data_IF_136489033206
#
_entry.id   IF_136489033206
#
_cell.length_a   1.000
_cell.length_b   1.000
_cell.length_c   1.000
_cell.angle_alpha   90.00
_cell.angle_beta   90.00
_cell.angle_gamma   90.00
#
_symmetry.space_group_name_H-M   'P 1'
#
loop_
_entity.id
_entity.type
_entity.pdbx_description
1 polymer ?
#
# COMPACT_ATOMS: atom_id res chain seq x y z
N UNK A 1 -16.05 -16.30 21.44
CA UNK A 1 -14.84 -16.52 20.95
C UNK A 1 -14.23 -14.75 21.31
N UNK A 2 -13.41 -14.67 21.81
CA UNK A 2 -12.71 -13.32 22.19
C UNK A 2 -11.96 -12.91 21.09
N UNK A 3 -11.99 -11.47 20.50
CA UNK A 3 -11.10 -10.90 19.33
C UNK A 3 -9.69 -10.82 19.47
N UNK A 4 -8.64 -11.13 19.37
CA UNK A 4 -7.19 -10.75 19.85
C UNK A 4 -6.95 -9.07 20.28
N UNK A 5 -6.54 -8.66 21.13
CA UNK A 5 -6.12 -7.53 21.03
C UNK A 5 -4.82 -6.94 20.90
N UNK A 6 -4.38 -5.92 20.92
CA UNK A 6 -2.71 -5.52 20.49
C UNK A 6 -2.17 -5.84 21.32
N UNK A 7 -2.06 -7.02 22.20
CA UNK A 7 -0.69 -7.15 23.14
C UNK A 7 -1.02 -8.66 22.17
N UNK A 8 -1.90 -9.39 22.54
CA UNK A 8 -1.49 -10.70 21.68
C UNK A 8 -1.21 -10.46 19.91
N UNK A 9 -1.62 -9.52 19.41
CA UNK A 9 -0.92 -9.33 18.15
C UNK A 9 1.15 -8.86 17.73
N UNK A 10 0.66 -7.79 19.50
CA UNK A 10 2.15 -7.66 19.52
C UNK A 10 3.20 -8.82 19.74
N UNK A 11 2.45 -10.15 20.53
CA UNK A 11 3.41 -11.11 20.72
C UNK A 11 3.77 -11.93 19.26
N UNK A 12 2.83 -11.72 18.89
CA UNK A 12 2.84 -12.35 17.06
C UNK A 12 3.82 -11.87 16.51
N UNK A 13 4.05 -10.54 16.57
CA UNK A 13 4.87 -9.61 15.71
C UNK A 13 6.47 -10.28 16.34
N UNK A 14 6.50 -10.27 17.49
CA UNK A 14 7.77 -10.85 18.47
C UNK A 14 8.27 -11.80 17.91
N UNK A 15 7.51 -13.62 17.27
CA UNK A 15 7.94 -13.92 16.44
C UNK A 15 8.96 -13.91 15.48
N UNK A 16 9.10 -12.62 14.77
CA UNK A 16 9.71 -12.40 13.44
C UNK A 16 9.65 -13.58 13.02
N UNK A 17 10.47 -13.18 11.63
CA UNK A 17 9.94 -14.54 10.49
C UNK A 17 8.98 -13.23 9.30
N UNK A 18 9.19 -12.13 9.06
CA UNK A 18 8.20 -10.92 8.86
C UNK A 18 9.02 -10.41 7.15
N UNK A 19 9.20 -10.86 6.11
CA UNK A 19 10.04 -10.13 5.18
C UNK A 19 9.32 -9.38 4.45
N UNK A 20 9.47 -8.23 3.81
CA UNK A 20 9.64 -7.15 2.90
C UNK A 20 10.00 -7.40 1.62
N UNK A 21 8.83 -7.84 0.98
CA UNK A 21 9.69 -8.18 -0.34
C UNK A 21 8.22 -8.20 -1.89
N UNK A 22 8.93 -8.00 -2.76
CA UNK A 22 7.53 -8.54 -4.07
C UNK A 22 7.19 -9.74 -4.03
N UNK A 23 5.71 -9.96 -4.08
CA UNK A 23 4.86 -10.87 -4.08
C UNK A 23 4.41 -10.47 -5.61
N UNK A 24 4.71 -11.98 -6.33
CA UNK A 24 4.37 -12.01 -7.78
C UNK A 24 2.96 -13.68 -7.76
N UNK A 25 2.20 -12.88 -8.29
CA UNK A 25 0.87 -13.98 -9.20
C UNK A 25 0.28 -13.82 -10.15
N UNK A 26 0.57 -14.94 -11.01
CA UNK A 26 -0.05 -14.61 -12.48
C UNK A 26 -1.53 -14.06 -12.72
N UNK A 27 -2.18 -14.72 -11.83
CA UNK A 27 -3.85 -14.64 -11.50
C UNK A 27 -4.18 -13.56 -10.77
N UNK A 28 -3.51 -13.41 -9.48
CA UNK A 28 -4.64 -12.05 -9.08
C UNK A 28 -2.98 -11.52 -8.22
N UNK A 29 -3.00 -10.18 -8.01
CA UNK A 29 -2.60 -9.35 -7.12
C UNK A 29 -1.97 -9.66 -5.59
N UNK A 30 -1.17 -9.74 -4.96
CA UNK A 30 -1.12 -10.12 -3.19
C UNK A 30 -0.31 -8.38 -2.59
N UNK A 31 -0.82 -8.56 -1.82
CA UNK A 31 -0.48 -7.33 -0.80
C UNK A 31 0.44 -7.91 0.29
N UNK A 32 0.24 -9.47 0.58
CA UNK A 32 0.57 -10.00 1.70
C UNK A 32 0.61 -11.52 1.70
N UNK A 33 0.98 -11.77 2.32
CA UNK A 33 1.37 -13.88 2.39
C UNK A 33 1.61 -14.07 3.46
N UNK A 34 0.70 -15.40 4.14
CA UNK A 34 1.33 -15.79 5.26
C UNK A 34 1.43 -17.31 4.85
N UNK A 35 2.85 -17.52 4.78
CA UNK A 35 3.25 -19.21 4.68
C UNK A 35 4.40 -19.89 5.62
N UNK A 36 3.68 -20.87 6.13
CA UNK A 36 4.60 -21.82 7.10
C UNK A 36 4.32 -20.25 8.86
N UNK A 37 5.26 -20.47 8.92
CA UNK A 37 5.44 -19.29 10.18
C UNK A 37 5.78 -18.24 9.89
N UNK A 38 6.12 -17.67 8.58
CA UNK A 38 6.74 -16.39 7.54
C UNK A 38 5.36 -15.85 7.75
N UNK A 39 5.60 -14.14 7.75
CA UNK A 39 4.81 -13.30 6.70
C UNK A 39 5.44 -12.69 6.07
N UNK A 40 4.74 -12.50 4.85
CA UNK A 40 5.35 -11.36 3.42
C UNK A 40 4.35 -10.39 2.95
N UNK A 41 5.01 -9.52 3.17
CA UNK A 41 4.71 -8.29 2.72
C UNK A 41 4.80 -7.69 1.22
N UNK A 42 4.31 -7.20 0.53
CA UNK A 42 4.61 -6.52 -0.69
C UNK A 42 4.01 -5.25 -0.04
N UNK A 43 4.77 -3.84 -0.23
CA UNK A 43 4.58 -2.78 -0.09
C UNK A 43 3.76 -1.66 -1.04
N UNK A 44 4.41 -1.91 -2.34
CA UNK A 44 3.84 -1.83 -3.68
C UNK A 44 2.17 -1.34 -4.09
N UNK A 45 1.60 -2.13 -3.56
CA UNK A 45 -0.09 -1.95 -4.48
C UNK A 45 -0.01 -0.81 -3.01
N UNK A 46 0.29 -0.87 -1.87
CA UNK A 46 -0.59 0.20 -0.85
C UNK A 46 -0.06 1.93 -1.20
N UNK A 47 1.49 1.77 -1.40
CA UNK A 47 2.25 3.26 -1.44
C UNK A 47 1.37 3.92 -3.16
N UNK A 48 1.34 2.95 -4.04
CA UNK A 48 1.10 3.43 -5.07
C UNK A 48 -0.20 3.76 -5.38
N UNK A 49 -1.25 2.99 -4.40
CA UNK A 49 -2.58 3.65 -4.34
C UNK A 49 -2.95 4.76 -3.89
N UNK A 50 -2.26 4.88 -2.63
CA UNK A 50 -1.92 6.32 -1.70
C UNK A 50 -1.33 7.77 -2.80
N UNK A 51 -0.05 6.92 -3.71
CA UNK A 51 0.20 7.88 -4.72
C UNK A 51 -0.66 8.28 -5.52
N UNK A 52 -1.11 7.27 -6.51
CA UNK A 52 -2.09 7.89 -7.24
C UNK A 52 -3.37 8.59 -6.50
N UNK A 53 -4.05 8.02 -5.38
CA UNK A 53 -4.93 9.38 -5.17
C UNK A 53 -4.53 10.69 -4.70
N UNK A 54 -3.21 11.18 -4.02
CA UNK A 54 -3.09 12.20 -4.09
C UNK A 54 -2.94 12.93 -5.29
N UNK A 55 -2.22 12.17 -6.71
CA UNK A 55 -1.66 12.83 -7.84
C UNK A 55 -3.32 13.59 -8.53
N UNK A 56 -4.24 12.19 -8.37
CA UNK A 56 -5.91 12.67 -8.56
C UNK A 56 -6.37 13.84 -7.82
N UNK A 57 -6.09 13.99 -6.43
CA UNK A 57 -6.27 15.43 -5.87
C UNK A 57 -6.03 16.43 -6.42
N UNK A 58 -4.57 16.48 -7.20
CA UNK A 58 -3.86 17.25 -8.01
C UNK A 58 -4.64 17.60 -9.11
N UNK A 59 -4.96 16.88 -9.94
CA UNK A 59 -5.05 16.66 -10.92
C UNK A 59 -6.61 16.82 -11.16
N UNK A 60 -7.41 16.49 -10.26
CA UNK A 60 -8.96 17.06 -10.45
C UNK A 60 -9.05 17.71 -8.96
N UNK A 61 -8.59 19.12 -9.00
CA UNK A 61 -9.57 18.99 -7.53
C UNK A 61 -10.94 19.54 -7.03
N UNK A 62 -11.67 19.33 -7.95
CA UNK A 62 -12.80 19.54 -7.79
C UNK A 62 -13.76 17.79 -7.57
N UNK A 63 -13.36 16.79 -7.57
CA UNK A 63 -13.77 15.56 -7.55
C UNK A 63 -13.70 15.39 -6.06
N UNK A 64 -14.27 14.73 -5.57
CA UNK A 64 -15.01 14.54 -4.40
C UNK A 64 -13.70 12.93 -3.69
N UNK A 65 -13.68 13.40 -2.39
CA UNK A 65 -12.69 12.37 -1.73
C UNK A 65 -12.97 10.74 -1.92
N UNK A 66 -14.31 10.98 -2.04
CA UNK A 66 -15.08 9.36 -1.93
C UNK A 66 -15.06 8.86 -3.66
N UNK A 67 -15.09 10.02 -4.20
CA UNK A 67 -14.75 9.68 -6.15
C UNK A 67 -13.22 9.45 -6.34
N UNK A 68 -12.15 10.41 -5.53
CA UNK A 68 -11.17 10.19 -5.48
C UNK A 68 -10.60 8.54 -5.07
N UNK A 69 -10.86 7.96 -4.09
CA UNK A 69 -10.62 6.85 -3.43
C UNK A 69 -11.08 5.59 -4.60
N UNK A 70 -12.44 5.70 -5.05
CA UNK A 70 -12.77 4.75 -5.91
C UNK A 70 -11.96 4.98 -7.22
N UNK A 71 -11.69 6.16 -7.82
CA UNK A 71 -11.23 6.13 -9.24
C UNK A 71 -9.37 5.25 -8.71
N UNK A 72 -8.83 5.96 -7.65
CA UNK A 72 -7.68 5.47 -8.09
C UNK A 72 -7.69 4.10 -7.23
N UNK A 73 -8.44 2.95 -6.55
CA UNK A 73 -8.83 1.74 -6.46
C UNK A 73 -8.75 1.03 -8.14
N UNK A 74 -9.94 1.90 -8.61
CA UNK A 74 -9.89 1.41 -10.13
C UNK A 74 -8.55 1.30 -10.84
N UNK A 75 -8.09 2.50 -10.75
CA UNK A 75 -6.78 2.20 -11.40
C UNK A 75 -5.65 1.57 -11.40
N UNK A 76 -5.34 0.92 -9.92
CA UNK A 76 -4.36 0.31 -9.08
C UNK A 76 -5.26 -1.41 -9.82
N UNK A 77 -6.00 -1.36 -9.78
CA UNK A 77 -6.72 -2.77 -9.72
C UNK A 77 -6.63 -3.36 -11.66
N UNK A 78 -6.35 -1.96 -12.37
CA UNK A 78 -6.28 -2.28 -13.76
C UNK A 78 -4.44 -2.50 -14.32
N UNK A 79 -3.71 -2.40 -13.14
CA UNK A 79 -2.22 -2.33 -13.32
C UNK A 79 -1.85 -3.62 -13.64
N UNK A 80 -0.90 -3.43 -14.67
CA UNK A 80 -0.36 -5.32 -14.91
C UNK A 80 0.97 -5.00 -13.67
N UNK A 81 1.51 -6.48 -13.39
CA UNK A 81 2.64 -6.59 -12.45
C UNK A 81 3.56 -5.31 -13.25
N UNK A 82 3.92 -5.34 -14.40
CA UNK A 82 5.14 -4.75 -14.87
C UNK A 82 4.83 -3.10 -14.53
N UNK A 83 3.48 -2.79 -14.74
CA UNK A 83 2.97 -1.15 -14.26
C UNK A 83 3.15 -0.86 -13.23
N UNK A 84 3.14 -1.37 -12.48
CA UNK A 84 3.22 -1.50 -11.04
C UNK A 84 4.74 -1.18 -10.55
N UNK A 85 5.73 -2.40 -11.10
CA UNK A 85 7.03 -2.08 -11.36
C UNK A 85 7.64 -1.07 -11.92
N UNK A 86 7.01 -0.49 -12.14
CA UNK A 86 7.67 0.43 -13.60
C UNK A 86 7.38 1.86 -12.56
N UNK A 87 6.09 1.90 -11.71
CA UNK A 87 5.36 2.95 -11.51
C UNK A 87 6.60 2.97 -10.05
N UNK A 88 6.64 2.24 -9.29
CA UNK A 88 7.03 1.70 -8.09
C UNK A 88 8.66 2.54 -8.43
N UNK A 89 9.37 2.17 -9.39
CA UNK A 89 10.39 2.08 -9.50
C UNK A 89 10.70 4.04 -9.77
N UNK A 90 9.74 4.37 -10.90
CA UNK A 90 9.64 5.74 -10.63
C UNK A 90 9.38 6.69 -9.69
N UNK A 91 8.77 5.91 -8.72
CA UNK A 91 8.08 6.94 -7.12
C UNK A 91 9.70 7.02 -6.36
N UNK A 92 10.62 5.49 -6.31
CA UNK A 92 11.44 5.55 -5.75
C UNK A 92 12.77 6.48 -5.94
N UNK A 93 12.73 6.57 -7.23
CA UNK A 93 13.37 7.49 -8.25
C UNK A 93 13.00 9.48 -7.89
N UNK A 94 11.94 9.78 -8.31
CA UNK A 94 11.71 11.59 -7.55
C UNK A 94 11.41 11.49 -6.29
N UNK A 95 10.83 10.50 -4.86
CA UNK A 95 10.81 10.81 -3.65
C UNK A 95 11.60 11.40 -3.40
N UNK A 96 11.51 12.72 -2.15
CA UNK A 96 12.20 13.07 -1.57
C UNK A 96 11.99 12.64 0.26
N UNK A 97 13.44 12.66 1.18
CA UNK A 97 12.35 12.43 2.34
C UNK A 97 12.11 13.41 3.16
N UNK A 98 10.88 13.45 3.45
CA UNK A 98 10.16 14.11 4.23
C UNK A 98 10.70 14.47 5.84
N UNK A 99 10.00 15.45 6.08
CA UNK A 99 10.14 15.61 7.53
C UNK A 99 8.70 15.80 8.36
N UNK A 100 8.42 15.23 9.76
CA UNK A 100 6.86 14.87 9.68
C UNK A 100 6.24 15.99 9.85
N UNK A 101 5.35 15.98 9.30
CA UNK A 101 4.03 17.02 8.98
C UNK A 101 2.27 17.27 9.51
N UNK A 102 2.73 17.89 10.32
CA UNK A 102 1.35 18.08 11.47
C UNK A 102 0.33 18.28 10.42
N UNK A 103 -0.76 17.72 10.74
CA UNK A 103 -1.99 18.05 9.85
C UNK A 103 -3.04 18.24 10.26
N UNK A 104 -3.64 19.69 10.22
CA UNK A 104 -4.15 20.35 10.88
C UNK A 104 -5.70 19.74 10.46
N UNK A 105 -6.47 19.85 11.30
CA UNK A 105 -8.45 19.56 10.90
C UNK A 105 -8.62 21.01 10.52
N UNK A 106 -9.11 20.88 9.27
CA UNK A 106 -9.57 22.20 9.01
C UNK A 106 -11.19 22.02 9.04
#
# INVERSE_FOLDING_TARGET
>A
MSSPDLDDLYDELQRGKIYECTLRDPSWRLDGLQHGDAIYIDPRPAILETLVHELLHRRKPRWSERRVTREARTILSKMSELEIATWYRRYNAIKRKGRPVDVEDE
#
